data_IF_237120979494
#
_entry.id   IF_237120979494
#
_cell.length_a   1.000
_cell.length_b   1.000
_cell.length_c   1.000
_cell.angle_alpha   90.00
_cell.angle_beta   90.00
_cell.angle_gamma   90.00
#
_symmetry.space_group_name_H-M   'P 1'
#
loop_
_entity.id
_entity.type
_entity.pdbx_description
1 polymer ?
#
# COMPACT_ATOMS: atom_id res chain seq x y z
N UNK A 1 -5.90 19.37 4.30
CA UNK A 1 -6.41 19.25 4.00
C UNK A 1 -6.54 17.82 3.60
N UNK A 2 -6.89 17.16 3.30
CA UNK A 2 -7.10 15.87 3.00
C UNK A 2 -7.59 16.01 2.04
N UNK A 3 -7.10 14.68 1.06
CA UNK A 3 -7.38 14.64 -0.17
C UNK A 3 -7.58 13.72 -0.60
N UNK A 4 -7.99 13.50 -1.87
CA UNK A 4 -8.83 12.34 -1.60
C UNK A 4 -7.54 10.83 -2.26
N UNK A 5 -7.78 9.83 -2.08
CA UNK A 5 -6.52 9.26 -2.90
C UNK A 5 -5.48 9.13 -1.50
N UNK A 6 -4.45 8.80 -1.39
CA UNK A 6 -3.49 8.40 -0.72
C UNK A 6 -2.06 8.80 -1.43
N UNK A 7 -1.44 9.17 -0.14
CA UNK A 7 -0.02 9.75 -0.43
C UNK A 7 0.87 8.77 -0.55
N UNK A 8 1.97 9.54 -1.32
CA UNK A 8 3.31 8.62 -1.64
C UNK A 8 3.53 7.80 -0.08
N UNK A 9 3.72 8.57 1.00
CA UNK A 9 4.29 8.24 1.86
C UNK A 9 3.20 7.21 2.76
N UNK A 10 1.90 7.41 2.43
CA UNK A 10 1.39 6.17 2.85
C UNK A 10 1.34 4.73 2.38
N UNK A 11 1.76 4.96 0.71
CA UNK A 11 1.65 3.79 0.06
C UNK A 11 2.95 2.88 0.65
N UNK A 12 4.22 4.05 0.86
CA UNK A 12 5.38 3.31 0.82
C UNK A 12 5.03 2.68 2.56
N UNK A 13 4.81 3.29 3.39
CA UNK A 13 4.45 2.75 4.19
C UNK A 13 3.68 1.36 4.15
N UNK A 14 2.44 1.09 3.47
CA UNK A 14 1.88 0.14 3.33
C UNK A 14 2.44 -1.17 2.65
N UNK A 15 3.42 -1.30 1.66
CA UNK A 15 4.50 -2.08 0.93
C UNK A 15 5.38 -2.17 2.23
N UNK A 16 5.94 -1.53 3.16
CA UNK A 16 6.89 -1.85 3.91
C UNK A 16 6.33 -2.79 5.29
N UNK A 17 5.05 -2.56 5.20
CA UNK A 17 4.18 -3.33 6.61
C UNK A 17 4.09 -4.30 5.89
N UNK A 18 3.85 -4.99 4.52
CA UNK A 18 3.63 -6.15 3.85
C UNK A 18 5.49 -7.06 3.87
N UNK A 19 5.86 -6.44 3.60
CA UNK A 19 7.44 -6.51 3.67
C UNK A 19 8.06 -7.10 4.33
N UNK A 20 7.17 -6.41 6.04
CA UNK A 20 7.55 -7.00 7.60
C UNK A 20 7.06 -7.96 7.90
N UNK A 21 6.28 -8.81 7.18
CA UNK A 21 5.57 -10.12 7.12
C UNK A 21 3.82 -9.95 8.08
N UNK A 22 3.52 -8.74 7.28
CA UNK A 22 1.98 -8.36 7.42
C UNK A 22 1.50 -9.51 6.11
N UNK A 23 -0.27 -9.46 6.76
CA UNK A 23 -0.60 -9.89 5.76
C UNK A 23 -1.68 -8.72 4.64
N UNK A 24 -1.49 -9.45 3.43
CA UNK A 24 -1.90 -8.01 2.33
C UNK A 24 -3.37 -7.87 2.47
N UNK A 25 -3.94 -8.66 2.65
CA UNK A 25 -5.40 -8.35 2.87
C UNK A 25 -5.68 -7.71 4.42
N UNK A 26 -5.10 -7.74 5.22
CA UNK A 26 -5.15 -7.35 6.33
C UNK A 26 -4.91 -5.61 6.21
N UNK A 27 -3.90 -5.90 5.83
CA UNK A 27 -3.54 -4.16 5.57
C UNK A 27 -4.05 -3.14 4.58
N UNK A 28 -4.63 -3.94 3.84
CA UNK A 28 -5.88 -3.24 3.08
C UNK A 28 -7.23 -3.00 3.37
N UNK A 29 -7.05 -3.72 4.66
CA UNK A 29 -8.42 -3.51 5.35
C UNK A 29 -8.52 -2.18 6.44
N UNK A 30 -7.28 -2.42 6.57
CA UNK A 30 -6.97 -1.15 7.73
C UNK A 30 -6.93 0.21 6.69
N UNK A 31 -6.00 0.57 6.08
CA UNK A 31 -5.68 1.19 4.87
C UNK A 31 -6.85 2.09 4.10
N UNK A 32 -8.07 0.99 3.93
CA UNK A 32 -9.38 1.43 3.19
C UNK A 32 -8.66 0.88 1.66
N UNK A 33 -8.17 -0.08 1.24
CA UNK A 33 -7.69 0.20 -0.30
C UNK A 33 -8.25 -1.61 -0.68
N UNK A 34 -8.52 -1.80 -1.74
CA UNK A 34 -8.18 -3.21 -2.54
C UNK A 34 -7.27 -3.86 -2.41
N UNK A 35 -6.94 -5.27 -2.34
CA UNK A 35 -6.04 -5.88 -2.88
C UNK A 35 -5.84 -5.63 -4.50
N UNK A 36 -6.52 -5.13 -5.31
CA UNK A 36 -6.10 -4.89 -6.48
C UNK A 36 -5.12 -3.32 -6.28
N UNK A 37 -5.57 -2.45 -5.84
CA UNK A 37 -4.80 -1.22 -5.41
C UNK A 37 -3.51 -1.26 -4.86
N UNK A 38 -3.49 -2.07 -3.93
CA UNK A 38 -2.37 -2.72 -3.32
C UNK A 38 -1.54 -3.23 -4.55
N UNK A 39 -1.58 -4.03 -5.22
CA UNK A 39 -1.24 -4.68 -5.96
C UNK A 39 -0.51 -3.53 -7.40
N UNK A 40 -1.29 -2.77 -7.48
CA UNK A 40 -0.75 -1.77 -8.34
C UNK A 40 0.76 -0.76 -7.47
N UNK A 41 0.40 -0.40 -6.89
CA UNK A 41 1.32 0.34 -5.80
C UNK A 41 2.88 -0.47 -5.84
N UNK A 42 2.22 -1.54 -5.78
CA UNK A 42 3.27 -2.61 -5.77
C UNK A 42 4.14 -2.48 -6.90
N UNK A 43 3.52 -2.65 -7.79
CA UNK A 43 4.50 -2.37 -9.48
C UNK A 43 4.67 -1.09 -9.07
N UNK A 44 4.08 0.22 -9.06
CA UNK A 44 4.92 1.33 -9.32
C UNK A 44 5.94 1.95 -8.19
N UNK A 45 6.08 1.08 -7.09
CA UNK A 45 6.79 1.76 -6.16
C UNK A 45 7.78 0.94 -5.87
N UNK A 46 7.67 -0.65 -6.18
CA UNK A 46 8.56 -1.62 -5.40
C UNK A 46 9.10 -2.02 -6.78
N UNK A 47 9.10 -2.23 -7.34
CA UNK A 47 9.46 -2.56 -8.69
C UNK A 47 10.74 -2.02 -9.30
N UNK A 48 11.53 -1.12 -8.97
CA UNK A 48 13.30 -1.07 -9.36
C UNK A 48 13.70 -1.72 -8.02
N UNK A 49 13.59 -2.35 -7.58
CA UNK A 49 14.47 -3.56 -6.95
C UNK A 49 15.08 -4.35 -8.12
#
# INVERSE_FOLDING_TARGET
MPKKGHTEEQIVAVLRQVGAGERVAEICRKVGISQATYYLWERQYAVSA
#
